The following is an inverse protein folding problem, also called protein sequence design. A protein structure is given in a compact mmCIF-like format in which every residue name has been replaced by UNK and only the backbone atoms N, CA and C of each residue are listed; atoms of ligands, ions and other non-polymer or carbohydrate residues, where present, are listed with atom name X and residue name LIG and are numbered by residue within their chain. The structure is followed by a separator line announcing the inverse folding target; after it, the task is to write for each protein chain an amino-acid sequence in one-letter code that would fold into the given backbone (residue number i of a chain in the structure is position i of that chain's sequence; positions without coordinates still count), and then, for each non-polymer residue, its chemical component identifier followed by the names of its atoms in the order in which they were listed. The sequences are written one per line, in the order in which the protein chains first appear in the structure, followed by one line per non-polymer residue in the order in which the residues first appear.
data_IF_771778378041
#
_entry.id   IF_771778378041
#
_cell.length_a   1.000
_cell.length_b   1.000
_cell.length_c   1.000
_cell.angle_alpha   90.00
_cell.angle_beta   90.00
_cell.angle_gamma   90.00
#
_symmetry.space_group_name_H-M   'P 1'
#
loop_
_entity.id
_entity.type
_entity.pdbx_description
1 polymer ?
#
# COMPACT_ATOMS: atom_id res chain seq x y z
N UNK A 1 -17.59 -45.39 -6.04
CA UNK A 1 -17.51 -44.85 -6.65
C UNK A 1 -17.61 -43.12 -6.37
N UNK A 2 -17.96 -42.85 -5.30
CA UNK A 2 -18.20 -41.07 -5.05
C UNK A 2 -17.37 -40.74 -4.25
N UNK A 3 -16.08 -41.46 -3.83
CA UNK A 3 -14.92 -41.32 -3.45
C UNK A 3 -14.07 -40.57 -4.47
N UNK A 4 -13.73 -40.12 -5.67
CA UNK A 4 -12.99 -39.78 -6.36
C UNK A 4 -13.83 -38.59 -7.01
N UNK A 5 -15.09 -38.71 -6.61
CA UNK A 5 -15.96 -37.05 -6.76
C UNK A 5 -15.82 -36.20 -5.62
N UNK A 6 -15.45 -36.69 -4.30
CA UNK A 6 -15.05 -35.93 -3.29
C UNK A 6 -13.63 -35.33 -3.35
N UNK A 7 -12.81 -35.80 -3.84
CA UNK A 7 -11.93 -35.30 -4.07
C UNK A 7 -11.52 -34.19 -4.88
N UNK A 8 -12.40 -34.25 -6.63
CA UNK A 8 -11.93 -33.17 -7.50
C UNK A 8 -13.14 -31.93 -6.92
N UNK A 9 -14.42 -32.29 -5.99
CA UNK A 9 -14.95 -30.83 -5.57
C UNK A 9 -13.65 -30.26 -4.83
N UNK A 10 -12.78 -31.10 -3.61
CA UNK A 10 -12.30 -30.53 -2.62
C UNK A 10 -11.02 -29.45 -3.32
N UNK A 11 -10.60 -30.30 -4.55
CA UNK A 11 -9.42 -29.59 -5.25
C UNK A 11 -9.92 -28.39 -5.69
N UNK A 12 -10.72 -28.22 -6.56
CA UNK A 12 -11.78 -27.42 -7.03
C UNK A 12 -11.80 -26.10 -6.10
N UNK A 13 -12.56 -26.40 -4.78
CA UNK A 13 -12.54 -25.36 -3.65
C UNK A 13 -11.02 -24.89 -3.20
N UNK A 14 -10.35 -25.98 -3.25
CA UNK A 14 -8.95 -25.24 -3.18
C UNK A 14 -8.33 -24.54 -3.69
N UNK A 15 -8.24 -24.39 -4.89
CA UNK A 15 -7.90 -24.29 -6.06
C UNK A 15 -8.98 -22.65 -6.25
N UNK A 16 -10.18 -22.51 -6.12
CA UNK A 16 -10.82 -21.23 -5.97
C UNK A 16 -10.50 -20.33 -5.22
N UNK A 17 -10.46 -21.36 -3.87
CA UNK A 17 -9.73 -19.81 -2.42
C UNK A 17 -8.18 -19.63 -2.69
N UNK A 18 -7.31 -20.17 -3.35
CA UNK A 18 -6.05 -19.83 -4.15
C UNK A 18 -6.22 -18.99 -4.54
N UNK A 19 -6.84 -19.13 -6.14
CA UNK A 19 -7.20 -17.68 -6.62
C UNK A 19 -7.31 -16.38 -5.77
N UNK A 20 -8.61 -17.05 -5.52
CA UNK A 20 -9.16 -15.42 -4.64
C UNK A 20 -8.48 -14.81 -3.58
N UNK A 21 -8.07 -15.78 -3.06
CA UNK A 21 -6.68 -15.45 -1.86
C UNK A 21 -5.54 -14.22 -3.17
N UNK A 22 -5.11 -14.40 -3.97
CA UNK A 22 -4.27 -14.61 -4.96
C UNK A 22 -4.76 -12.88 -5.58
N UNK A 23 -6.27 -13.04 -6.33
CA UNK A 23 -6.84 -11.83 -6.53
C UNK A 23 -6.65 -10.58 -5.89
N UNK A 24 -7.17 -11.48 -4.16
CA UNK A 24 -7.19 -10.55 -3.04
C UNK A 24 -5.66 -9.72 -3.04
N UNK A 25 -4.50 -9.96 -2.82
CA UNK A 25 -3.52 -10.11 -2.45
C UNK A 25 -3.01 -8.92 -3.94
N UNK A 26 -3.12 -9.29 -4.90
CA UNK A 26 -2.77 -8.61 -6.39
C UNK A 26 -3.98 -7.18 -5.91
N UNK A 27 -4.93 -7.31 -5.81
CA UNK A 27 -5.52 -5.80 -5.54
C UNK A 27 -5.02 -4.63 -4.24
N UNK A 28 -4.39 -5.74 -3.05
CA UNK A 28 -3.66 -5.57 -2.34
C UNK A 28 -2.16 -4.34 -2.56
N UNK A 29 -2.12 -4.97 -3.77
CA UNK A 29 -0.33 -4.51 -4.27
C UNK A 29 -0.78 -3.19 -5.44
N UNK A 30 -2.06 -3.53 -5.98
CA UNK A 30 -2.49 -2.55 -6.76
C UNK A 30 -2.93 -1.41 -5.61
N UNK A 31 -3.71 -1.51 -4.49
CA UNK A 31 -3.96 -0.67 -3.63
C UNK A 31 -2.91 -0.68 -2.37
N UNK A 32 -1.87 0.02 -2.96
CA UNK A 32 -0.88 0.97 -1.85
C UNK A 32 -1.80 1.75 -1.07
N UNK A 33 -2.95 1.10 -0.05
CA UNK A 33 -3.40 2.34 0.35
C UNK A 33 -4.88 2.85 -0.12
N UNK A 34 -5.78 2.16 -0.92
CA UNK A 34 -6.56 3.06 -1.37
C UNK A 34 -7.62 3.88 -0.31
N UNK A 35 -7.05 4.88 -0.04
CA UNK A 35 -7.36 6.10 0.44
C UNK A 35 -9.21 6.59 0.10
N UNK A 36 -10.31 5.61 0.68
CA UNK A 36 -11.28 5.89 -0.48
C UNK A 36 -11.66 6.70 -0.73
N UNK A 37 -11.62 7.11 -2.20
CA UNK A 37 -12.01 8.63 -2.87
C UNK A 37 -12.84 9.02 -1.89
N UNK A 38 -14.34 8.40 -1.88
CA UNK A 38 -15.22 8.89 -1.21
C UNK A 38 -14.91 9.37 0.40
N UNK A 39 -13.96 8.89 0.97
CA UNK A 39 -13.55 9.24 2.33
C UNK A 39 -12.74 10.57 2.22
N UNK A 40 -11.82 10.46 0.86
CA UNK A 40 -10.85 11.81 0.57
C UNK A 40 -11.96 12.95 0.50
N UNK A 41 -12.54 12.50 -0.46
CA UNK A 41 -13.20 14.04 -0.84
C UNK A 41 -14.21 14.17 0.41
N UNK A 42 -15.01 13.42 1.30
CA UNK A 42 -15.52 13.84 2.32
C UNK A 42 -14.35 14.75 3.56
N UNK A 43 -13.14 14.70 3.13
CA UNK A 43 -12.06 15.14 4.40
C UNK A 43 -11.44 16.93 3.43
N UNK A 44 -12.02 16.69 2.01
CA UNK A 44 -11.81 18.45 1.38
C UNK A 44 -12.78 19.09 2.25
N UNK A 45 -12.28 20.67 2.21
CA UNK A 45 -13.03 21.44 2.44
C UNK A 45 -14.26 21.58 1.36
N UNK A 46 -15.54 21.91 1.37
CA UNK A 46 -16.54 22.13 0.21
C UNK A 46 -15.98 23.13 -0.80
N UNK A 47 -15.29 23.95 -0.67
CA UNK A 47 -14.62 25.09 -1.46
C UNK A 47 -14.20 24.15 -2.58
N UNK A 48 -12.77 23.62 -1.81
CA UNK A 48 -11.95 22.72 -2.58
C UNK A 48 -12.51 21.56 -3.31
N UNK A 49 -13.21 21.04 -3.17
CA UNK A 49 -14.58 20.14 -3.58
C UNK A 49 -14.66 20.42 -5.21
N UNK A 50 -15.48 22.06 -4.64
CA UNK A 50 -16.30 22.75 -6.16
C UNK A 50 -15.43 23.03 -7.37
N UNK A 51 -14.04 23.27 -6.71
CA UNK A 51 -12.77 23.85 -7.78
C UNK A 51 -12.59 22.56 -8.37
N UNK A 52 -12.00 21.33 -7.64
CA UNK A 52 -11.77 20.08 -8.39
C UNK A 52 -12.79 19.72 -9.19
N UNK A 53 -14.03 20.22 -8.88
CA UNK A 53 -15.30 19.56 -9.71
C UNK A 53 -14.87 20.40 -11.05
N UNK A 54 -14.91 21.87 -10.87
CA UNK A 54 -14.93 22.39 -11.71
C UNK A 54 -14.05 22.36 -13.10
N UNK A 55 -12.70 22.08 -12.34
CA UNK A 55 -11.36 21.62 -12.96
C UNK A 55 -11.99 20.58 -14.16
N UNK A 56 -12.77 19.51 -13.77
CA UNK A 56 -12.59 18.01 -13.90
C UNK A 56 -14.00 18.49 -15.08
N UNK A 57 -14.54 19.23 -15.26
CA UNK A 57 -15.90 19.64 -15.93
C UNK A 57 -14.71 20.59 -17.34
N UNK A 58 -14.01 21.47 -16.66
CA UNK A 58 -13.25 21.90 -17.69
C UNK A 58 -12.40 21.59 -18.19
N UNK A 59 -11.47 20.28 -18.07
CA UNK A 59 -10.73 19.98 -18.93
C UNK A 59 -11.58 18.88 -19.76
N UNK A 60 -12.81 18.18 -19.33
CA UNK A 60 -14.15 17.51 -20.22
C UNK A 60 -14.15 18.48 -21.29
N UNK A 61 -14.80 19.94 -20.70
CA UNK A 61 -15.28 20.27 -22.11
C UNK A 61 -13.73 20.72 -23.06
N UNK A 62 -12.83 20.77 -22.70
CA UNK A 62 -11.62 21.28 -23.41
C UNK A 62 -11.29 20.07 -24.43
N UNK A 63 -11.66 18.59 -24.06
CA UNK A 63 -11.68 17.16 -24.71
C UNK A 63 -12.74 17.03 -25.72
N UNK A 64 -13.97 17.38 -25.22
CA UNK A 64 -14.72 17.43 -26.20
C UNK A 64 -15.44 18.58 -27.08
N UNK A 65 -14.62 19.89 -26.77
CA UNK A 65 -14.65 20.64 -27.71
C UNK A 65 -13.54 20.34 -28.66
N UNK A 66 -12.32 19.77 -28.41
CA UNK A 66 -11.34 19.28 -29.37
C UNK A 66 -12.09 18.00 -30.98
N UNK A 67 -12.63 17.16 -30.15
CA UNK A 67 -13.05 15.93 -30.61
C UNK A 67 -14.33 16.89 -31.73
N UNK A 68 -14.89 17.79 -31.27
CA UNK A 68 -15.97 18.62 -32.29
C UNK A 68 -15.45 18.88 -33.31
N UNK A 69 -14.45 19.67 -33.27
CA UNK A 69 -13.27 20.44 -34.20
C UNK A 69 -12.73 19.05 -34.97
N UNK A 70 -12.21 18.40 -34.68
CA UNK A 70 -12.24 16.95 -35.39
C UNK A 70 -12.75 16.35 -35.89
N UNK A 71 -13.97 16.19 -35.15
CA UNK A 71 -15.33 15.53 -36.45
C UNK A 71 -15.71 16.68 -37.37
N UNK A 72 -15.47 17.88 -37.28
CA UNK A 72 -15.89 19.13 -38.18
C UNK A 72 -16.98 19.77 -38.18
N UNK A 73 -17.24 19.84 -36.58
CA UNK A 73 -18.89 20.25 -36.68
C UNK A 73 -19.09 21.37 -35.69
N UNK A 74 -17.43 22.07 -35.68
CA UNK A 74 -17.39 23.45 -35.13
C UNK A 74 -16.18 23.97 -36.02
N UNK A 75 -16.27 25.34 -36.01
CA UNK A 75 -15.43 25.91 -37.24
C UNK A 75 -14.06 26.47 -36.40
N UNK A 76 -12.90 26.44 -37.34
CA UNK A 76 -11.43 27.03 -36.55
C UNK A 76 -11.28 27.94 -35.62
N UNK A 77 -12.17 29.23 -36.28
CA UNK A 77 -12.24 30.29 -35.63
C UNK A 77 -12.79 30.19 -33.74
N UNK A 78 -14.46 29.65 -34.30
CA UNK A 78 -14.98 29.41 -32.76
C UNK A 78 -13.96 27.70 -32.13
N UNK A 79 -13.63 27.18 -32.82
CA UNK A 79 -12.09 26.46 -31.69
C UNK A 79 -11.82 27.34 -30.83
N UNK A 80 -10.94 27.85 -31.54
CA UNK A 80 -9.29 28.74 -30.93
C UNK A 80 -10.45 29.73 -29.96
N UNK A 81 -11.55 30.81 -30.24
CA UNK A 81 -11.83 31.40 -29.37
C UNK A 81 -12.44 30.25 -28.13
N UNK A 82 -13.20 29.17 -28.20
CA UNK A 82 -13.50 28.99 -27.27
C UNK A 82 -12.33 27.92 -26.28
N UNK A 83 -11.45 27.32 -27.27
CA UNK A 83 -9.99 27.12 -25.89
C UNK A 83 -9.27 27.94 -25.55
N UNK A 84 -9.24 29.14 -25.98
CA UNK A 84 -8.93 30.52 -25.34
C UNK A 84 -9.60 30.41 -24.53
N UNK A 85 -10.75 30.64 -23.91
CA UNK A 85 -11.41 30.65 -22.95
C UNK A 85 -11.51 29.79 -21.71
N UNK A 86 -12.02 28.63 -22.22
CA UNK A 86 -11.87 27.35 -21.19
C UNK A 86 -10.35 26.74 -20.85
N UNK A 87 -9.37 27.32 -21.48
CA UNK A 87 -7.92 27.53 -20.83
C UNK A 87 -7.60 28.73 -19.98
N UNK A 88 -7.85 30.24 -20.21
CA UNK A 88 -7.88 30.63 -18.74
C UNK A 88 -8.61 30.73 -17.80
N UNK A 89 -10.16 29.78 -17.84
CA UNK A 89 -10.63 29.56 -16.38
C UNK A 89 -9.85 27.91 -16.44
N UNK A 90 -9.55 27.42 -16.76
CA UNK A 90 -8.74 26.61 -16.46
C UNK A 90 -7.43 26.58 -15.44
N UNK A 91 -6.63 27.73 -15.95
CA UNK A 91 -5.62 28.03 -15.28
C UNK A 91 -6.45 29.00 -13.83
N UNK A 92 -6.92 30.07 -13.53
CA UNK A 92 -7.75 30.68 -12.83
C UNK A 92 -8.10 29.38 -11.90
N UNK A 93 -8.68 28.41 -11.92
CA UNK A 93 -8.95 27.39 -11.36
C UNK A 93 -7.58 26.32 -10.44
N UNK A 94 -6.72 26.05 -11.24
CA UNK A 94 -5.45 25.81 -10.95
C UNK A 94 -4.97 26.83 -9.77
N UNK A 95 -4.84 28.15 -10.41
CA UNK A 95 -4.03 28.72 -9.17
C UNK A 95 -5.02 28.80 -8.08
N UNK A 96 -6.32 29.10 -8.39
CA UNK A 96 -6.81 28.17 -6.71
C UNK A 96 -6.46 27.67 -5.93
N UNK A 97 -6.54 26.79 -6.24
CA UNK A 97 -5.95 25.27 -5.71
C UNK A 97 -4.55 25.39 -5.02
N UNK A 98 -3.88 25.71 -6.32
CA UNK A 98 -2.46 25.90 -5.47
C UNK A 98 -2.40 27.13 -4.22
N UNK A 99 -3.09 28.32 -4.15
CA UNK A 99 -2.88 28.93 -2.90
C UNK A 99 -3.74 28.40 -1.63
N UNK A 100 -4.46 27.01 -1.82
CA UNK A 100 -5.01 26.52 -0.93
C UNK A 100 -4.12 25.27 -0.05
N UNK A 101 -2.97 25.05 -1.40
CA UNK A 101 -2.17 24.13 -0.54
C UNK A 101 -0.45 24.60 -0.54
N UNK A 102 -0.35 26.17 -0.45
CA UNK A 102 0.71 27.11 -0.11
C UNK A 102 0.96 26.47 1.87
N UNK A 103 0.10 26.96 2.42
CA UNK A 103 0.58 26.57 3.73
C UNK A 103 1.11 25.55 4.04
N UNK A 104 0.62 23.96 3.33
CA UNK A 104 0.87 22.73 3.29
C UNK A 104 2.14 22.50 2.87
N UNK A 105 2.60 23.22 1.90
CA UNK A 105 4.20 23.39 0.59
C UNK A 105 5.10 23.65 1.85
N UNK A 106 5.07 24.93 2.53
CA UNK A 106 6.00 25.56 3.24
C UNK A 106 5.70 24.68 4.65
N UNK A 107 5.28 24.12 5.17
CA UNK A 107 5.70 22.69 6.22
C UNK A 107 6.16 21.54 5.50
N UNK A 108 5.70 21.33 4.42
CA UNK A 108 6.76 20.33 3.88
C UNK A 108 7.87 20.67 4.02
N UNK A 109 8.42 21.43 3.21
CA UNK A 109 9.49 22.27 2.92
C UNK A 109 10.64 22.65 4.04
N UNK A 110 9.96 22.74 4.83
CA UNK A 110 10.34 22.97 6.51
C UNK A 110 10.95 21.68 6.96
N UNK A 111 9.46 20.40 7.11
CA UNK A 111 9.90 19.04 7.09
C UNK A 111 11.44 18.31 6.49
N UNK A 112 11.61 18.66 4.70
CA UNK A 112 12.19 18.46 4.49
C UNK A 112 13.69 19.19 4.64
N UNK A 113 13.68 20.56 4.84
CA UNK A 113 14.89 21.35 5.54
C UNK A 113 15.66 20.62 6.71
N UNK A 114 14.64 20.59 7.93
CA UNK A 114 15.33 19.46 8.86
C UNK A 114 15.60 18.24 8.63
N UNK A 115 14.83 17.61 7.97
CA UNK A 115 15.61 16.23 7.53
C UNK A 115 17.06 16.25 6.94
N UNK A 116 16.98 16.81 6.17
CA UNK A 116 18.38 17.25 5.39
C UNK A 116 19.62 17.89 6.20
N UNK A 117 19.33 19.06 6.61
CA UNK A 117 20.34 19.03 7.92
C UNK A 117 20.63 18.21 9.19
N UNK A 118 19.46 17.53 9.02
CA UNK A 118 20.15 16.08 10.19
C UNK A 118 20.76 15.28 9.47
N UNK A 119 21.28 15.13 8.00
CA UNK A 119 22.08 14.22 7.65
C UNK A 119 20.81 13.14 7.78
N UNK A 120 21.40 11.94 6.54
CA UNK A 120 20.69 10.43 6.37
C UNK A 120 20.82 10.10 7.73
N UNK A 121 19.82 9.86 8.24
CA UNK A 121 19.25 9.36 9.34
C UNK A 121 20.44 7.48 8.73
N UNK A 122 20.90 7.59 10.14
CA UNK A 122 21.04 6.19 10.40
C UNK A 122 19.84 5.00 10.11
N UNK A 123 19.81 4.30 9.53
CA UNK A 123 18.47 3.63 9.52
C UNK A 123 18.04 3.69 10.89
N UNK A 124 16.64 3.87 11.57
CA UNK A 124 16.40 3.71 12.62
C UNK A 124 16.20 2.38 12.81
N UNK A 125 16.76 1.69 14.19
CA UNK A 125 16.68 0.61 14.01
C UNK A 125 15.45 -0.04 14.75
N UNK A 126 15.04 -0.66 14.55
CA UNK A 126 13.86 -1.34 14.98
C UNK A 126 13.69 -1.30 16.20
N UNK A 127 12.29 -1.17 17.38
CA UNK A 127 12.81 -1.33 18.46
C UNK A 127 12.99 -2.36 18.88
N UNK A 128 14.60 -2.96 19.09
CA UNK A 128 15.15 -4.08 19.41
C UNK A 128 14.73 -4.36 21.30
N UNK A 129 13.31 -5.23 21.22
CA UNK A 129 13.12 -5.81 22.40
C UNK A 129 14.08 -6.95 22.51
N UNK A 130 15.48 -6.71 22.79
CA UNK A 130 16.22 -7.63 23.91
C UNK A 130 17.13 -7.15 24.03
N UNK A 131 17.55 -6.72 25.46
CA UNK A 131 18.39 -6.30 26.09
C UNK A 131 19.49 -7.67 26.08
N UNK A 132 20.84 -7.61 25.52
CA UNK A 132 22.09 -8.23 26.06
C UNK A 132 23.40 -7.67 25.39
N UNK A 133 24.54 -7.38 25.69
CA UNK A 133 25.37 -6.74 24.93
C UNK A 133 26.16 -7.50 24.29
N UNK A 134 25.78 -7.08 22.80
CA UNK A 134 27.23 -7.39 21.55
C UNK A 134 28.13 -5.98 21.05
N UNK A 135 29.90 -5.46 21.37
CA UNK A 135 29.72 -4.39 21.18
C UNK A 135 29.28 -4.27 19.81
N UNK A 136 29.09 -3.56 19.28
CA UNK A 136 28.74 -2.92 17.87
C UNK A 136 30.12 -3.18 16.48
N UNK A 137 29.12 -4.40 16.16
CA UNK A 137 29.96 -4.58 14.68
C UNK A 137 30.42 -3.47 13.56
N UNK A 138 31.63 -3.53 13.71
CA UNK A 138 32.31 -2.18 12.83
C UNK A 138 31.45 -2.70 11.65
N UNK A 139 30.92 -2.33 10.33
CA UNK A 139 30.17 -2.11 9.18
C UNK A 139 31.75 -2.65 8.17
N UNK A 140 31.36 -3.98 7.66
CA UNK A 140 32.12 -4.39 6.66
C UNK A 140 32.54 -3.41 5.57
N UNK A 141 33.63 -3.05 4.82
CA UNK A 141 34.27 -2.36 3.17
C UNK A 141 34.33 -3.25 2.36
N UNK A 142 32.83 -2.85 1.70
CA UNK A 142 33.23 -3.21 0.11
C UNK A 142 35.03 -3.29 -0.28
N UNK A 143 35.24 -4.87 -0.96
CA UNK A 143 36.63 -4.76 -1.96
C UNK A 143 36.41 -4.10 -2.97
N UNK A 144 35.11 -3.79 -3.47
CA UNK A 144 34.78 -3.52 -5.10
C UNK A 144 34.44 -1.99 -4.75
N UNK A 145 34.22 -1.37 -3.84
CA UNK A 145 34.19 -0.26 -4.21
C UNK A 145 34.47 1.05 -2.57
N UNK A 146 34.76 0.19 -1.64
CA UNK A 146 34.89 1.05 -0.65
C UNK A 146 33.84 1.52 0.57
N UNK A 147 32.75 1.21 -0.24
CA UNK A 147 31.51 1.52 0.61
C UNK A 147 30.82 0.64 1.70
N UNK A 148 31.08 1.29 2.53
CA UNK A 148 30.31 0.91 3.97
C UNK A 148 29.43 -0.30 3.94
N UNK A 149 29.29 -1.16 4.97
CA UNK A 149 27.89 -2.05 4.46
C UNK A 149 27.63 -2.98 5.65
N UNK A 150 26.63 -2.97 6.66
CA UNK A 150 26.19 -3.53 7.38
C UNK A 150 26.87 -5.39 7.50
N UNK A 151 27.27 -5.65 8.32
CA UNK A 151 27.93 -6.57 8.88
C UNK A 151 27.57 -8.22 8.47
N UNK A 152 26.02 -8.04 8.48
CA UNK A 152 25.59 -8.97 7.44
C UNK A 152 25.05 -9.17 6.20
N UNK A 153 25.43 -8.24 5.44
CA UNK A 153 25.12 -7.87 4.17
C UNK A 153 25.86 -9.17 3.48
N UNK A 154 24.97 -9.64 2.53
CA UNK A 154 25.33 -10.79 1.54
C UNK A 154 25.50 -9.96 -0.23
N UNK A 155 25.29 -8.84 0.05
CA UNK A 155 25.46 -8.02 -1.01
C UNK A 155 25.97 -6.30 -0.76
N UNK A 156 27.00 -5.59 -1.67
CA UNK A 156 27.15 -4.66 -1.37
C UNK A 156 25.79 -3.26 -1.60
N UNK A 157 25.43 -2.52 -0.72
CA UNK A 157 24.83 -1.31 -1.30
C UNK A 157 24.75 -0.03 -2.02
N UNK A 158 26.10 0.37 -2.41
CA UNK A 158 26.73 1.39 -3.29
C UNK A 158 26.53 0.20 -4.44
N UNK A 159 27.29 -0.74 -4.95
CA UNK A 159 27.99 -1.29 -6.07
C UNK A 159 27.39 -2.53 -6.23
N UNK A 160 25.97 -3.29 -5.63
CA UNK A 160 25.93 -4.44 -6.10
C UNK A 160 27.11 -5.80 -5.93
N UNK A 161 28.48 -5.90 -5.44
CA UNK A 161 29.49 -6.72 -5.28
C UNK A 161 28.85 -7.64 -4.30
N UNK A 162 29.16 -8.89 -4.71
CA UNK A 162 29.07 -9.67 -3.22
C UNK A 162 30.30 -9.82 -1.93
N UNK A 163 29.46 -9.42 -0.64
CA UNK A 163 30.45 -9.35 0.41
C UNK A 163 30.65 -10.64 1.15
N UNK A 164 31.94 -11.39 1.32
CA UNK A 164 32.47 -12.38 2.52
C UNK A 164 31.65 -12.20 3.43
N UNK A 165 30.36 -12.43 3.89
CA UNK A 165 29.49 -12.58 4.95
C UNK A 165 29.00 -14.51 5.13
N UNK A 166 29.60 -14.84 6.19
CA UNK A 166 28.95 -16.35 7.00
C UNK A 166 27.88 -16.29 6.65
N UNK A 167 26.69 -17.36 6.65
CA UNK A 167 25.49 -16.91 7.25
C UNK A 167 24.97 -17.46 8.46
N UNK A 168 24.36 -16.75 9.25
CA UNK A 168 24.04 -17.01 10.62
C UNK A 168 23.47 -18.23 10.83
N UNK A 169 24.24 -18.75 11.66
CA UNK A 169 24.06 -19.97 11.79
C UNK A 169 22.27 -20.76 12.17
N UNK A 170 21.58 -21.34 10.84
CA UNK A 170 20.21 -21.20 11.43
C UNK A 170 20.05 -22.86 12.41
N UNK A 171 19.53 -22.20 13.53
CA UNK A 171 19.23 -22.84 14.50
C UNK A 171 18.41 -24.57 13.76
N UNK A 172 19.33 -25.96 13.67
CA UNK A 172 19.00 -26.78 13.52
C UNK A 172 18.09 -27.13 15.24
N UNK A 173 17.27 -27.38 14.52
CA UNK A 173 15.95 -28.07 15.22
C UNK A 173 16.05 -29.33 15.00
N UNK A 174 17.27 -30.35 15.49
CA UNK A 174 17.21 -31.59 15.86
C UNK A 174 16.14 -32.19 16.34
N UNK A 175 15.63 -33.54 15.37
CA UNK A 175 15.18 -34.60 16.55
C UNK A 175 14.22 -34.99 17.55
N UNK A 176 13.10 -34.81 17.55
CA UNK A 176 12.45 -36.12 18.53
C UNK A 176 11.34 -36.15 17.75
N UNK A 177 10.94 -37.14 16.55
CA UNK A 177 9.94 -37.67 15.87
C UNK A 177 9.86 -39.19 16.18
N UNK A 178 9.03 -39.82 16.64
CA UNK A 178 8.36 -41.30 17.27
C UNK A 178 8.07 -41.35 18.43
N UNK A 179 7.13 -41.81 19.26
CA UNK A 179 6.20 -42.77 18.67
C UNK A 179 4.65 -42.39 18.83
N UNK A 180 3.59 -43.37 17.74
CA UNK A 180 2.08 -42.92 18.27
C UNK A 180 1.25 -43.84 19.49
N UNK A 181 0.29 -43.81 19.67
CA UNK A 181 -0.91 -43.33 18.80
C UNK A 181 -2.11 -42.88 20.16
N UNK A 182 -2.66 -41.83 20.00
CA UNK A 182 -4.03 -41.50 20.13
C UNK A 182 -5.46 -42.28 19.63
N UNK A 183 -5.87 -43.54 20.25
CA UNK A 183 -6.65 -44.24 19.54
C UNK A 183 -8.12 -43.47 20.21
N UNK A 184 -9.07 -42.81 19.61
CA UNK A 184 -10.58 -42.61 19.55
C UNK A 184 -11.93 -43.38 20.09
N UNK A 185 -11.73 -43.24 21.12
CA UNK A 185 -12.81 -43.93 21.68
C UNK A 185 -13.79 -43.14 22.86
N UNK A 186 -14.65 -42.81 23.14
CA UNK A 186 -15.81 -42.45 24.02
C UNK A 186 -16.06 -41.56 24.75
N UNK A 187 -17.63 -41.28 24.59
CA UNK A 187 -18.93 -40.46 25.73
C UNK A 187 -18.34 -38.88 25.29
N UNK A 188 -19.89 -38.29 24.49
CA UNK A 188 -21.22 -38.54 25.32
C UNK A 188 -21.41 -37.05 25.71
N UNK A 189 -21.80 -36.45 24.86
CA UNK A 189 -23.06 -35.72 25.00
C UNK A 189 -23.46 -35.42 26.65
N UNK A 190 -24.13 -33.93 26.89
CA UNK A 190 -24.98 -33.47 27.71
C UNK A 190 -25.35 -32.07 27.91
N UNK A 191 -26.57 -31.73 27.25
CA UNK A 191 -27.45 -30.39 26.94
C UNK A 191 -28.10 -29.71 28.22
N UNK A 192 -28.17 -28.44 27.68
CA UNK A 192 -28.89 -27.73 28.77
C UNK A 192 -28.47 -26.02 28.96
N UNK A 193 -28.92 -25.32 28.89
CA UNK A 193 -29.69 -25.08 28.45
C UNK A 193 -30.52 -23.21 28.87
N UNK A 194 -31.37 -22.63 28.09
CA UNK A 194 -31.51 -21.54 28.00
C UNK A 194 -32.01 -20.93 29.34
N UNK A 195 -32.23 -19.76 29.89
CA UNK A 195 -33.75 -18.67 29.63
C UNK A 195 -33.35 -17.31 29.48
N UNK A 196 -34.20 -16.70 28.73
CA UNK A 196 -35.02 -15.65 28.38
C UNK A 196 -36.13 -15.68 29.15
N UNK A 197 -36.57 -14.64 29.97
CA UNK A 197 -36.90 -13.65 28.89
C UNK A 197 -37.14 -12.12 29.76
N UNK A 198 -37.24 -11.26 29.71
CA UNK A 198 -38.02 -10.07 29.48
C UNK A 198 -37.71 -8.76 30.64
N UNK A 199 -37.93 -7.71 29.53
CA UNK A 199 -37.88 -6.38 30.76
C UNK A 199 -38.29 -5.07 29.96
N UNK A 200 -39.24 -4.80 29.54
CA UNK A 200 -39.88 -3.13 28.93
C UNK A 200 -39.54 -2.10 29.81
N UNK A 201 -39.92 -1.00 29.35
CA UNK A 201 -40.33 0.38 29.87
C UNK A 201 -39.12 0.93 30.27
N UNK A 202 -38.65 1.81 30.02
CA UNK A 202 -39.28 3.94 29.70
C UNK A 202 -38.88 4.53 28.49
#
# INVERSE_FOLDING_TARGET
MALPAVFIVLAALALVTVIGLLWQSFRAIEGTAAVDPVRRDDLLSPDRRALLERKAALLQSLRDLSFDHEAGKISQEDFERLDEQFRADARDVLQALDVEVAPYREKAEALLAERLARGPAAPAAPPSTDDQGAPPALGQACAACSGTNDPDARFCKHCGARLPGEAPAAQRRADAHDDAPVDRSTAHVSRGGAPSPGGEVA
#
